data_IF_237496678148
#
_entry.id   IF_237496678148
#
_cell.length_a   1.000
_cell.length_b   1.000
_cell.length_c   1.000
_cell.angle_alpha   90.00
_cell.angle_beta   90.00
_cell.angle_gamma   90.00
#
_symmetry.space_group_name_H-M   'P 1'
#
loop_
_entity.id
_entity.type
_entity.pdbx_description
1 polymer ?
#
# COMPACT_ATOMS: atom_id res chain seq x y z
N UNK A 1 3.65 3.44 -17.75
CA UNK A 1 3.79 2.74 -16.44
C UNK A 1 3.87 3.18 -15.54
N UNK A 2 4.12 2.76 -13.75
CA UNK A 2 3.83 3.86 -13.16
C UNK A 2 4.95 3.96 -12.53
N UNK A 3 6.34 3.42 -13.02
CA UNK A 3 7.52 3.56 -12.74
C UNK A 3 8.38 4.69 -13.64
N UNK A 4 7.56 4.81 -14.73
CA UNK A 4 7.94 5.66 -16.04
C UNK A 4 7.20 7.12 -15.71
N UNK A 5 5.95 7.01 -15.19
CA UNK A 5 5.99 8.01 -14.60
C UNK A 5 6.72 8.76 -13.35
N UNK A 6 7.04 7.93 -12.67
CA UNK A 6 7.56 8.64 -10.83
C UNK A 6 8.79 8.95 -11.67
N UNK A 7 9.67 7.93 -12.19
CA UNK A 7 10.95 8.30 -12.89
C UNK A 7 11.02 9.57 -14.01
N UNK A 8 10.17 10.10 -14.24
CA UNK A 8 9.71 11.03 -15.08
C UNK A 8 9.40 12.60 -14.03
N UNK A 9 8.98 12.26 -12.96
CA UNK A 9 8.42 13.29 -11.96
C UNK A 9 9.36 13.61 -11.04
N UNK A 10 10.22 12.17 -10.78
CA UNK A 10 11.63 12.58 -9.69
C UNK A 10 12.59 12.04 -10.36
N UNK A 11 13.27 12.92 -11.40
CA UNK A 11 14.43 12.62 -12.24
C UNK A 11 15.59 12.41 -11.30
N UNK A 12 16.06 13.75 -10.33
CA UNK A 12 16.80 13.70 -9.45
C UNK A 12 17.01 12.35 -8.61
N UNK A 13 15.85 12.75 -8.13
CA UNK A 13 15.50 12.03 -7.00
C UNK A 13 15.58 10.42 -7.63
N UNK A 14 15.54 9.84 -8.24
CA UNK A 14 15.84 8.75 -9.10
C UNK A 14 17.13 8.33 -9.05
N UNK A 15 17.80 9.48 -10.17
CA UNK A 15 19.32 9.27 -10.19
C UNK A 15 20.25 9.17 -8.59
N UNK A 16 19.68 10.00 -8.06
CA UNK A 16 20.07 9.56 -6.16
C UNK A 16 19.95 8.50 -6.05
N UNK A 17 18.85 7.65 -5.92
CA UNK A 17 18.63 6.25 -5.46
C UNK A 17 19.43 5.17 -6.14
N UNK A 18 19.58 5.16 -7.43
CA UNK A 18 20.28 4.25 -8.51
C UNK A 18 22.07 4.36 -8.12
N UNK A 19 22.29 5.60 -7.45
CA UNK A 19 23.58 6.33 -7.04
C UNK A 19 23.92 5.34 -5.29
N UNK A 20 22.89 5.57 -4.77
CA UNK A 20 23.01 4.93 -3.49
C UNK A 20 23.23 3.67 -3.53
N UNK A 21 22.33 2.93 -4.65
CA UNK A 21 22.18 1.34 -4.35
C UNK A 21 23.73 1.14 -4.95
N UNK A 22 23.91 1.46 -6.52
CA UNK A 22 25.44 1.26 -7.05
C UNK A 22 26.45 0.87 -6.20
N UNK A 23 26.38 2.04 -4.98
CA UNK A 23 27.68 1.49 -3.76
C UNK A 23 27.30 -0.02 -3.04
N UNK A 24 26.07 -0.12 -2.47
CA UNK A 24 25.54 -1.41 -1.99
C UNK A 24 26.08 -2.70 -2.40
N UNK A 25 26.58 -3.61 -2.04
CA UNK A 25 26.78 -5.30 -2.01
C UNK A 25 25.04 -5.01 -2.70
N UNK A 26 25.00 -6.41 -4.08
CA UNK A 26 23.87 -6.76 -4.66
C UNK A 26 22.81 -7.39 -3.55
N UNK A 27 22.96 -8.36 -2.42
CA UNK A 27 21.99 -8.82 -1.90
C UNK A 27 21.26 -7.51 -0.42
N UNK A 28 21.88 -6.16 -0.69
CA UNK A 28 21.59 -5.04 0.39
C UNK A 28 20.95 -4.09 -0.42
N UNK A 29 20.70 -4.39 -2.12
CA UNK A 29 20.28 -3.33 -2.86
C UNK A 29 18.65 -3.53 -2.58
N UNK A 30 18.15 -2.72 -2.82
CA UNK A 30 16.74 -2.25 -3.20
C UNK A 30 16.44 -2.82 -4.90
N UNK A 31 15.49 -3.53 -4.95
CA UNK A 31 14.86 -4.02 -6.20
C UNK A 31 14.24 -3.07 -6.62
N UNK A 32 14.49 -2.01 -7.30
CA UNK A 32 12.93 -0.79 -7.45
C UNK A 32 12.01 -1.09 -8.48
N UNK A 33 12.33 -1.69 -9.28
CA UNK A 33 11.59 -2.33 -10.13
C UNK A 33 10.31 -3.32 -9.37
N UNK A 34 11.07 -4.17 -8.86
CA UNK A 34 10.38 -5.19 -7.92
C UNK A 34 9.28 -4.41 -6.93
N UNK A 35 9.66 -3.34 -6.71
CA UNK A 35 9.24 -2.76 -5.13
C UNK A 35 8.00 -1.75 -5.90
N UNK A 36 8.29 -1.14 -7.02
CA UNK A 36 7.30 -0.64 -8.22
C UNK A 36 6.13 -1.44 -8.91
N UNK A 37 6.71 -2.36 -8.85
CA UNK A 37 5.17 -4.14 -9.18
C UNK A 37 4.57 -4.17 -8.32
N UNK A 38 5.31 -4.46 -6.89
CA UNK A 38 4.40 -4.32 -5.60
C UNK A 38 3.42 -3.77 -5.12
N UNK A 39 3.71 -2.06 -5.16
CA UNK A 39 3.21 -0.73 -5.13
C UNK A 39 1.66 -1.12 -6.03
N UNK A 40 2.20 -1.55 -7.07
CA UNK A 40 1.27 -1.89 -7.94
C UNK A 40 0.24 -3.00 -7.71
N UNK A 41 0.66 -4.20 -7.75
CA UNK A 41 -0.04 -4.85 -6.83
C UNK A 41 -0.72 -4.95 -6.01
N UNK A 42 -0.34 -4.57 -4.89
CA UNK A 42 -1.29 -3.93 -3.32
C UNK A 42 -2.27 -2.96 -3.68
N UNK A 43 -2.12 -1.94 -4.58
CA UNK A 43 -2.98 -0.91 -5.37
C UNK A 43 -4.20 -1.77 -5.70
N UNK A 44 -3.97 -2.51 -6.80
CA UNK A 44 -4.84 -3.57 -7.53
C UNK A 44 -5.63 -4.43 -6.65
N UNK A 45 -5.13 -4.81 -5.69
CA UNK A 45 -5.64 -5.65 -4.69
C UNK A 45 -6.42 -4.97 -3.60
N UNK A 46 -6.03 -3.85 -3.20
CA UNK A 46 -6.68 -2.43 -2.52
C UNK A 46 -8.00 -1.79 -2.91
N UNK A 47 -7.96 -1.46 -4.42
CA UNK A 47 -9.03 -1.33 -5.33
C UNK A 47 -10.32 -2.84 -5.73
N UNK A 48 -9.79 -3.70 -5.46
CA UNK A 48 -10.43 -4.68 -6.01
C UNK A 48 -10.56 -4.79 -7.41
N UNK A 49 -9.83 -4.36 -8.13
CA UNK A 49 -9.68 -4.15 -9.79
C UNK A 49 -10.21 -5.25 -10.58
N UNK A 50 -10.28 -6.22 -10.26
CA UNK A 50 -10.37 -6.94 -10.96
C UNK A 50 -11.76 -8.08 -10.82
N UNK A 51 -12.38 -6.92 -9.27
CA UNK A 51 -14.13 -7.81 -9.13
C UNK A 51 -15.13 -6.87 -9.27
N UNK A 52 -14.37 -6.02 -9.81
CA UNK A 52 -15.59 -4.46 -10.37
C UNK A 52 -16.66 -5.30 -11.26
N UNK A 53 -16.38 -6.32 -11.87
CA UNK A 53 -17.64 -6.40 -13.11
C UNK A 53 -18.33 -7.46 -12.27
N UNK A 54 -18.07 -8.21 -11.37
CA UNK A 54 -19.28 -8.81 -10.66
C UNK A 54 -20.29 -8.37 -9.57
N UNK A 55 -19.93 -7.17 -9.06
CA UNK A 55 -21.10 -6.43 -8.51
C UNK A 55 -21.39 -5.48 -9.09
N UNK A 56 -21.50 -4.49 -10.32
CA UNK A 56 -22.49 -3.94 -11.03
C UNK A 56 -23.56 -4.37 -11.09
N UNK A 57 -23.96 -5.60 -11.56
CA UNK A 57 -24.54 -6.11 -12.27
C UNK A 57 -26.32 -6.54 -10.84
N UNK A 58 -25.76 -6.15 -9.69
CA UNK A 58 -26.79 -6.39 -8.40
C UNK A 58 -26.79 -5.04 -8.16
N UNK A 59 -25.78 -3.91 -7.79
CA UNK A 59 -26.40 -2.76 -7.12
C UNK A 59 -27.29 -1.78 -8.01
N UNK A 60 -27.56 -2.38 -9.29
CA UNK A 60 -28.54 -1.18 -9.77
C UNK A 60 -29.91 -1.74 -9.79
N UNK A 61 -30.48 -2.64 -8.81
CA UNK A 61 -31.73 -2.94 -8.78
C UNK A 61 -32.28 -2.41 -7.47
N UNK A 62 -31.60 -2.00 -6.23
CA UNK A 62 -32.13 -1.47 -5.36
C UNK A 62 -31.64 -0.02 -4.88
N UNK A 63 -32.86 0.83 -5.09
CA UNK A 63 -32.47 2.17 -4.69
C UNK A 63 -32.27 2.72 -3.24
N UNK A 64 -32.45 1.85 -2.24
CA UNK A 64 -31.57 2.11 -1.09
C UNK A 64 -30.80 1.99 -0.63
N UNK A 65 -29.84 3.37 -1.45
CA UNK A 65 -28.43 3.41 -0.90
C UNK A 65 -27.96 4.05 0.30
N UNK A 66 -28.37 3.85 1.37
CA UNK A 66 -28.06 4.60 2.77
C UNK A 66 -26.42 5.23 2.54
N UNK A 67 -26.42 6.36 3.11
CA UNK A 67 -25.06 7.22 2.80
C UNK A 67 -23.69 6.11 3.16
N UNK A 68 -23.79 5.37 4.44
CA UNK A 68 -22.68 4.30 4.55
C UNK A 68 -22.29 3.39 3.56
N UNK A 69 -23.23 2.91 2.26
CA UNK A 69 -22.76 2.23 1.40
C UNK A 69 -22.18 2.73 0.73
N UNK A 70 -22.04 4.46 0.10
CA UNK A 70 -21.93 4.65 -0.86
C UNK A 70 -20.21 5.22 -0.81
N UNK A 71 -19.58 5.32 0.10
CA UNK A 71 -18.57 5.46 0.62
C UNK A 71 -17.63 3.87 -0.06
N UNK A 72 -18.12 2.42 -0.11
CA UNK A 72 -18.00 1.43 -0.95
C UNK A 72 -18.01 0.66 -1.97
N UNK A 73 -18.95 1.96 -2.88
CA UNK A 73 -19.51 2.12 -4.02
C UNK A 73 -18.29 3.33 -4.79
N UNK A 74 -17.96 4.47 -4.40
CA UNK A 74 -17.19 5.40 -5.22
C UNK A 74 -15.67 5.23 -4.18
N UNK A 75 -14.89 5.23 -4.88
CA UNK A 75 -13.41 5.36 -4.11
C UNK A 75 -12.71 6.15 -5.14
N UNK A 76 -12.50 7.54 -5.20
CA UNK A 76 -12.46 8.58 -5.69
C UNK A 76 -10.53 8.10 -5.91
N UNK A 77 -10.39 8.43 -4.90
CA UNK A 77 -8.53 7.93 -5.01
C UNK A 77 -7.91 7.05 -5.62
N UNK A 78 -8.81 6.10 -6.61
CA UNK A 78 -8.88 5.32 -8.04
C UNK A 78 -8.33 5.90 -9.15
N UNK A 79 -8.88 7.61 -8.93
CA UNK A 79 -8.86 8.36 -10.14
C UNK A 79 -7.20 8.86 -10.05
N UNK A 80 -6.44 8.48 -8.83
CA UNK A 80 -5.05 9.35 -8.92
C UNK A 80 -4.16 8.03 -8.95
N UNK A 81 -4.41 7.43 -9.00
CA UNK A 81 -3.65 6.22 -9.28
C UNK A 81 -2.01 6.59 -9.48
N UNK A 82 -1.57 6.96 -10.58
CA UNK A 82 -0.24 7.70 -10.50
C UNK A 82 0.35 8.25 -9.54
N UNK A 83 -0.16 9.22 -8.25
CA UNK A 83 0.18 9.96 -7.58
C UNK A 83 0.25 8.67 -6.30
N UNK A 84 -1.08 8.06 -5.94
CA UNK A 84 -0.88 7.00 -4.76
C UNK A 84 0.16 6.37 -4.81
N UNK A 85 0.56 5.65 -6.60
CA UNK A 85 1.36 4.28 -6.65
C UNK A 85 3.38 5.22 -6.24
N UNK A 86 3.30 6.63 -6.55
CA UNK A 86 3.98 7.75 -6.50
C UNK A 86 4.64 7.64 -5.17
N UNK A 87 3.22 7.95 -4.18
CA UNK A 87 3.35 8.17 -2.58
C UNK A 87 3.85 6.79 -2.40
N UNK A 88 2.78 5.18 -2.38
CA UNK A 88 3.58 4.15 -2.20
C UNK A 88 5.13 3.33 -2.44
N UNK A 89 5.56 3.90 -3.25
CA UNK A 89 6.77 3.32 -3.89
C UNK A 89 7.72 4.45 -2.99
N UNK A 90 7.92 5.67 -2.53
CA UNK A 90 8.42 6.25 -1.72
C UNK A 90 8.52 6.08 -0.66
N UNK A 91 6.94 5.78 -0.01
CA UNK A 91 6.99 4.83 1.34
C UNK A 91 8.15 3.54 1.55
N UNK A 92 7.70 2.89 0.23
CA UNK A 92 8.36 1.60 0.36
C UNK A 92 9.98 1.95 0.19
N UNK A 93 10.78 2.93 -0.36
CA UNK A 93 11.55 3.08 -0.28
C UNK A 93 12.59 3.55 1.18
N UNK A 94 11.28 4.28 2.12
CA UNK A 94 11.47 4.97 3.16
C UNK A 94 11.72 3.35 4.24
N UNK A 95 10.98 2.63 4.04
CA UNK A 95 10.50 1.55 5.10
C UNK A 95 11.39 0.64 4.50
N UNK A 96 12.17 0.44 3.25
CA UNK A 96 13.24 -0.69 3.24
C UNK A 96 14.81 -0.10 4.12
N UNK A 97 14.61 1.79 3.78
CA UNK A 97 16.36 2.17 4.52
C UNK A 97 15.80 1.98 5.99
N UNK A 98 14.68 2.67 6.44
CA UNK A 98 14.31 2.38 8.51
C UNK A 98 14.55 0.94 8.48
N UNK A 99 14.00 0.01 7.74
CA UNK A 99 14.09 -1.15 8.28
C UNK A 99 15.77 -2.48 8.02
N UNK A 100 16.57 -1.82 7.48
CA UNK A 100 18.05 -2.28 7.18
C UNK A 100 17.59 -3.30 6.45
N UNK A 101 16.91 -3.52 5.43
CA UNK A 101 16.24 -4.21 4.61
C UNK A 101 17.21 -5.11 3.70
N UNK A 102 17.32 -6.08 3.38
CA UNK A 102 18.05 -7.02 2.46
C UNK A 102 17.20 -7.49 1.53
N UNK A 103 17.41 -7.93 0.60
CA UNK A 103 16.66 -8.68 -0.84
C UNK A 103 16.09 -10.00 -0.36
N UNK A 104 16.26 -10.82 1.07
CA UNK A 104 15.69 -11.60 1.67
C UNK A 104 14.46 -11.42 2.37
N UNK A 105 14.35 -10.02 2.95
CA UNK A 105 13.19 -9.42 3.67
C UNK A 105 12.39 -8.49 2.55
N UNK A 106 12.24 -8.41 1.66
CA UNK A 106 11.72 -7.92 0.32
C UNK A 106 10.25 -7.96 1.02
N UNK A 107 9.40 -9.62 1.22
CA UNK A 107 8.57 -9.49 1.00
C UNK A 107 7.89 -9.14 2.79
N UNK A 108 8.77 -8.60 3.49
CA UNK A 108 8.26 -7.87 4.89
C UNK A 108 8.11 -6.87 4.96
N UNK A 109 8.56 -6.02 4.08
CA UNK A 109 8.53 -4.42 3.46
C UNK A 109 7.52 -4.32 2.77
N UNK A 110 7.21 -5.26 1.82
CA UNK A 110 6.12 -5.32 1.02
C UNK A 110 4.78 -5.22 2.01
N UNK A 111 4.85 -6.17 2.74
CA UNK A 111 3.81 -6.63 3.98
C UNK A 111 3.37 -4.95 4.97
N UNK A 112 4.27 -4.39 5.16
CA UNK A 112 4.31 -3.05 6.05
C UNK A 112 4.13 -2.03 4.74
N UNK A 113 3.71 -1.83 3.65
CA UNK A 113 3.79 -1.17 2.83
C UNK A 113 2.44 -1.48 2.72
N UNK A 114 1.50 -2.82 2.72
CA UNK A 114 0.41 -3.34 2.50
C UNK A 114 -0.70 -2.74 3.39
N UNK A 115 0.04 -3.29 4.86
CA UNK A 115 -0.79 -2.31 6.21
C UNK A 115 -0.88 -0.68 5.88
N UNK A 116 0.18 -0.43 5.66
CA UNK A 116 0.50 1.34 5.54
C UNK A 116 -0.57 1.57 4.58
N UNK A 117 -0.59 1.13 3.10
CA UNK A 117 -2.09 1.22 2.51
C UNK A 117 -3.93 1.41 2.49
N UNK A 118 -3.66 0.14 3.45
CA UNK A 118 -4.64 -0.30 4.33
C UNK A 118 -5.22 0.54 5.30
N UNK A 119 -4.28 1.23 6.02
CA UNK A 119 -4.55 2.18 7.40
C UNK A 119 -4.78 3.44 6.80
N UNK A 120 -4.04 4.03 5.63
CA UNK A 120 -4.64 5.33 5.15
C UNK A 120 -5.23 5.59 3.59
N UNK A 121 -5.00 4.34 2.79
CA UNK A 121 -5.90 5.16 1.92
C UNK A 121 -7.09 3.98 2.25
N UNK A 122 -7.44 2.81 3.03
CA UNK A 122 -8.60 1.68 2.87
C UNK A 122 -9.54 2.83 4.30
N UNK A 123 -8.91 3.88 5.10
CA UNK A 123 -9.54 4.45 5.74
C UNK A 123 -9.96 5.67 5.38
N UNK A 124 -9.31 6.39 3.94
CA UNK A 124 -9.99 7.57 3.76
C UNK A 124 -11.49 7.96 3.51
N UNK A 125 -11.89 8.80 3.78
CA UNK A 125 -13.03 9.18 3.15
C UNK A 125 -13.20 9.53 1.58
N UNK A 126 -14.56 9.27 1.28
CA UNK A 126 -14.27 9.36 -0.56
C UNK A 126 -14.21 11.30 -0.62
N UNK A 127 -14.57 12.27 0.26
CA UNK A 127 -13.75 13.14 0.17
C UNK A 127 -12.39 13.73 0.33
N UNK A 128 -11.53 12.81 0.79
CA UNK A 128 -10.32 13.05 1.54
C UNK A 128 -9.39 13.74 -0.22
N UNK A 129 -8.59 14.22 0.01
CA UNK A 129 -7.64 15.21 -0.19
C UNK A 129 -6.46 14.38 -0.55
N UNK A 130 -6.44 14.08 -1.72
CA UNK A 130 -5.01 12.89 -2.46
C UNK A 130 -4.01 13.77 -1.64
N UNK A 131 -3.61 14.75 -1.63
CA UNK A 131 -2.04 15.54 -1.25
C UNK A 131 -2.48 14.92 0.42
N UNK A 132 -3.18 15.05 1.15
CA UNK A 132 -3.56 14.55 2.52
C UNK A 132 -3.45 13.40 2.93
N UNK A 133 -3.50 12.56 1.57
CA UNK A 133 -3.43 10.62 1.70
C UNK A 133 -2.01 10.90 1.04
N UNK A 134 -0.94 11.27 0.26
CA UNK A 134 0.12 11.32 0.10
C UNK A 134 1.27 11.63 1.20
N UNK A 135 1.09 12.85 2.05
CA UNK A 135 1.69 13.38 3.25
C UNK A 135 1.04 11.88 4.49
N UNK A 136 0.49 11.32 4.67
CA UNK A 136 0.15 10.49 5.72
C UNK A 136 1.06 9.09 5.49
N UNK A 137 1.12 8.86 3.90
CA UNK A 137 1.93 7.96 3.85
C UNK A 137 3.17 8.44 3.60
N UNK A 138 3.51 9.93 3.84
CA UNK A 138 5.24 10.12 3.65
C UNK A 138 5.21 10.04 5.73
N UNK A 139 4.18 10.23 6.47
CA UNK A 139 4.44 10.36 7.30
C UNK A 139 4.53 9.14 8.46
N UNK A 140 3.70 8.49 8.03
CA UNK A 140 3.59 6.73 8.85
C UNK A 140 5.04 6.67 9.18
N UNK A 141 5.47 6.28 10.30
CA UNK A 141 6.86 5.84 10.62
C UNK A 141 6.87 4.13 10.73
N UNK A 142 8.34 3.60 10.49
CA UNK A 142 7.96 2.29 10.67
C UNK A 142 7.30 1.52 12.16
N UNK A 143 7.42 2.25 13.13
CA UNK A 143 7.36 1.22 14.51
C UNK A 143 5.88 1.37 14.68
N UNK A 144 5.34 2.13 14.29
CA UNK A 144 3.81 2.18 14.12
C UNK A 144 2.85 1.28 13.04
N UNK A 145 3.52 1.21 12.35
CA UNK A 145 3.40 -0.02 11.11
C UNK A 145 3.51 -1.31 11.64
N UNK A 146 4.85 -1.67 12.69
CA UNK A 146 5.19 -2.99 13.11
C UNK A 146 4.06 -3.01 14.59
N UNK A 147 3.91 -2.03 15.31
CA UNK A 147 2.66 -2.19 16.39
C UNK A 147 1.57 -2.77 15.66
N UNK A 148 0.92 -2.00 14.23
CA UNK A 148 0.05 -2.90 13.92
C UNK A 148 0.01 -4.12 12.92
N UNK A 149 1.03 -4.39 12.60
CA UNK A 149 1.55 -5.61 12.28
C UNK A 149 1.13 -7.05 13.38
N UNK A 150 2.05 -6.24 14.27
CA UNK A 150 1.82 -7.39 15.57
C UNK A 150 0.10 -7.33 16.10
N UNK A 151 -0.69 -6.42 16.25
CA UNK A 151 -1.85 -6.21 16.31
C UNK A 151 -2.85 -7.54 15.49
N UNK A 152 -3.10 -7.41 14.33
CA UNK A 152 -3.21 -8.17 13.15
C UNK A 152 -2.52 -9.49 13.45
N UNK A 153 -1.25 -9.73 13.70
CA UNK A 153 -1.01 -11.36 14.08
C UNK A 153 -1.32 -12.21 15.29
N UNK A 154 -2.21 -11.15 16.52
CA UNK A 154 -2.67 -11.30 16.85
C UNK A 154 -4.15 -11.81 17.16
N UNK A 155 -4.76 -10.88 16.13
CA UNK A 155 -6.17 -11.04 15.59
C UNK A 155 -6.43 -12.27 15.05
N UNK A 156 -5.12 -12.35 14.23
CA UNK A 156 -5.13 -13.67 13.20
C UNK A 156 -5.08 -15.00 13.98
N UNK A 157 -4.34 -14.99 14.76
CA UNK A 157 -4.07 -16.09 15.49
C UNK A 157 -5.04 -16.63 16.68
N UNK A 158 -5.74 -15.36 17.21
CA UNK A 158 -6.94 -16.12 18.30
C UNK A 158 -8.05 -15.93 16.87
N UNK A 159 -8.05 -15.64 16.04
CA UNK A 159 -9.41 -16.52 15.21
C UNK A 159 -8.87 -17.77 14.60
N UNK A 160 -7.46 -18.07 14.13
CA UNK A 160 -7.14 -19.75 13.84
C UNK A 160 -7.31 -20.66 15.08
N UNK A 161 -7.38 -20.05 16.25
CA UNK A 161 -7.02 -21.00 17.47
C UNK A 161 -7.06 -20.75 18.53
N UNK A 162 -7.86 -19.62 18.93
CA UNK A 162 -8.87 -19.43 20.00
C UNK A 162 -9.55 -20.53 20.38
N UNK A 163 -10.58 -20.68 19.60
CA UNK A 163 -11.48 -21.99 19.70
C UNK A 163 -10.43 -23.18 20.23
N UNK A 164 -9.69 -23.83 19.79
CA UNK A 164 -8.92 -25.03 19.97
C UNK A 164 -7.87 -24.82 21.56
N UNK A 165 -7.81 -23.75 22.03
CA UNK A 165 -7.26 -23.89 23.25
C UNK A 165 -7.59 -23.49 24.20
N UNK A 166 -8.60 -23.86 24.19
CA UNK A 166 -10.36 -23.86 25.83
C UNK A 166 -11.05 -25.36 25.79
N UNK A 167 -10.45 -26.05 25.05
CA UNK A 167 -10.51 -27.32 25.39
C UNK A 167 -10.46 -28.43 25.85
#
# INVERSE_FOLDING_TARGET
>A
MDLTDYVRKHEDGFQKILLEQSTRPLHERCPIARASLAVTMILYDHFDVDRAEAEEHKSYQGLDVSAKNNDKLFRPLLLQWSRLHTAGLLAFFRLWKATGAAQADFDKVTELVRILVEQVVGRAARTRDVLEVEDDLAEHDCARLRELQMELLELSFEDAWGQHLYQ
#
